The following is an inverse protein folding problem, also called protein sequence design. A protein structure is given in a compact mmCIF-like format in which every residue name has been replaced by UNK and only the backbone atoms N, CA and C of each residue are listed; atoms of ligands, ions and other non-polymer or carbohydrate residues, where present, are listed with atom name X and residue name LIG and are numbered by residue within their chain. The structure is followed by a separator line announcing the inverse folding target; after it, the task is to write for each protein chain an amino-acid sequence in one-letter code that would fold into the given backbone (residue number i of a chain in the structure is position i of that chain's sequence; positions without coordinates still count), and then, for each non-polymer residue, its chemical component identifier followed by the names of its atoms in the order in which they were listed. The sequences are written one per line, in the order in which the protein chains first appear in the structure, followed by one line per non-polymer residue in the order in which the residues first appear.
data_IF_282772723534
#
_entry.id   IF_282772723534
#
_cell.length_a   1.000
_cell.length_b   1.000
_cell.length_c   1.000
_cell.angle_alpha   90.00
_cell.angle_beta   90.00
_cell.angle_gamma   90.00
#
_symmetry.space_group_name_H-M   'P 1'
#
loop_
_entity.id
_entity.type
_entity.pdbx_description
1 polymer ?
#
# COMPACT_ATOMS: atom_id res chain seq x y z
N UNK A 1 7.72 11.74 20.02
CA UNK A 1 7.98 10.75 21.79
C UNK A 1 7.60 11.87 22.61
N UNK A 2 6.27 11.01 23.75
CA UNK A 2 6.37 12.18 25.39
C UNK A 2 6.83 11.08 26.12
N UNK A 3 6.87 11.38 27.39
CA UNK A 3 7.96 11.35 28.51
C UNK A 3 7.14 11.50 30.20
N UNK A 4 6.17 10.78 30.63
CA UNK A 4 5.73 10.98 32.12
C UNK A 4 6.18 12.34 32.70
N UNK A 5 5.87 13.18 33.33
CA UNK A 5 6.55 14.32 33.86
C UNK A 5 6.60 13.88 35.26
N UNK A 6 5.74 12.83 35.61
CA UNK A 6 5.77 12.74 37.14
C UNK A 6 6.78 11.44 37.49
N UNK A 7 6.96 10.15 36.31
CA UNK A 7 7.83 8.80 36.11
C UNK A 7 8.38 8.82 34.84
N UNK A 8 9.79 9.11 34.62
CA UNK A 8 10.35 9.58 33.99
C UNK A 8 10.48 8.36 32.84
N UNK A 9 10.57 6.62 33.68
CA UNK A 9 10.36 5.21 33.47
C UNK A 9 9.27 5.30 32.07
N UNK A 10 7.89 6.14 32.19
CA UNK A 10 7.17 6.06 31.55
C UNK A 10 6.69 7.13 30.16
N UNK A 11 7.46 5.58 28.89
CA UNK A 11 7.49 7.12 27.39
C UNK A 11 6.56 6.50 26.59
N UNK A 12 6.15 7.49 25.96
CA UNK A 12 5.47 7.03 24.81
C UNK A 12 6.00 7.12 23.02
N UNK A 13 5.91 6.35 22.30
CA UNK A 13 6.53 6.77 21.14
C UNK A 13 5.23 6.49 19.81
N UNK A 14 5.13 7.33 19.13
CA UNK A 14 4.14 7.05 17.75
C UNK A 14 4.53 7.98 16.70
N UNK A 15 4.39 6.70 15.96
CA UNK A 15 4.31 6.91 14.33
C UNK A 15 3.46 6.57 13.38
N UNK A 16 3.32 7.08 12.51
CA UNK A 16 2.01 6.37 11.44
C UNK A 16 1.96 4.92 11.29
N UNK A 17 2.48 3.69 11.67
CA UNK A 17 2.29 2.49 12.23
C UNK A 17 1.39 2.13 13.77
N UNK A 18 1.09 2.90 14.45
CA UNK A 18 1.19 2.69 15.81
C UNK A 18 2.25 3.38 16.96
N UNK A 19 1.79 2.86 18.04
CA UNK A 19 2.23 3.59 19.50
C UNK A 19 2.86 2.32 20.22
N UNK A 20 4.58 3.03 20.99
CA UNK A 20 4.43 1.97 21.75
C UNK A 20 5.07 2.60 23.20
N UNK A 21 4.97 1.61 24.18
CA UNK A 21 4.95 2.29 25.42
C UNK A 21 6.33 1.30 25.77
N UNK A 22 6.83 2.10 26.70
CA UNK A 22 7.59 1.99 28.19
C UNK A 22 7.58 2.22 29.49
N UNK A 23 7.99 1.39 30.40
CA UNK A 23 7.85 1.36 31.64
C UNK A 23 8.94 1.67 32.07
N UNK A 24 10.47 1.34 31.53
CA UNK A 24 11.61 1.21 32.28
C UNK A 24 12.05 1.99 31.63
N UNK A 25 12.33 2.99 31.33
CA UNK A 25 13.23 4.05 30.78
C UNK A 25 13.56 3.69 29.37
N UNK A 26 12.73 3.11 28.55
CA UNK A 26 13.19 2.68 26.81
C UNK A 26 13.96 1.41 27.05
N UNK A 27 14.56 0.84 28.04
CA UNK A 27 15.11 -0.55 27.82
C UNK A 27 14.29 -1.08 27.26
N UNK A 28 12.62 -1.35 27.67
CA UNK A 28 11.84 -2.44 26.75
C UNK A 28 10.61 -1.37 26.17
N UNK A 29 9.79 -2.43 25.70
CA UNK A 29 8.79 -1.21 24.51
C UNK A 29 7.78 -2.65 24.58
N UNK A 30 6.56 -2.22 24.54
CA UNK A 30 5.45 -2.43 23.96
C UNK A 30 5.36 -2.68 22.47
N UNK A 31 4.62 -3.91 21.71
CA UNK A 31 4.68 -3.97 20.69
C UNK A 31 4.11 -3.19 20.12
N UNK A 32 4.44 -2.95 18.40
CA UNK A 32 3.29 -1.67 17.71
C UNK A 32 2.10 -2.44 17.61
N UNK A 33 1.47 -3.76 17.64
CA UNK A 33 0.04 -4.52 17.49
C UNK A 33 -0.97 -3.91 18.63
N UNK A 34 -0.81 -2.85 19.29
CA UNK A 34 -1.25 -3.04 20.52
C UNK A 34 -2.44 -1.94 20.09
N UNK A 35 -2.49 -1.07 19.30
CA UNK A 35 -3.58 -0.27 18.42
C UNK A 35 -4.16 -0.43 17.42
N UNK A 36 -5.39 -0.69 16.41
CA UNK A 36 -6.18 -0.88 15.06
C UNK A 36 -5.42 1.14 14.74
N UNK A 37 -4.08 1.35 14.67
CA UNK A 37 -4.01 2.64 13.99
C UNK A 37 -3.98 2.44 12.40
N UNK A 38 -4.25 1.61 11.73
CA UNK A 38 -3.84 1.48 10.01
C UNK A 38 -4.82 2.21 9.22
N UNK A 39 -4.01 3.08 8.91
CA UNK A 39 -4.96 4.08 7.43
C UNK A 39 -4.74 3.21 5.70
N UNK A 40 -6.01 2.55 6.10
CA UNK A 40 -5.97 2.42 4.63
C UNK A 40 -6.67 3.36 3.59
N UNK A 41 -6.10 3.51 2.34
CA UNK A 41 -7.22 4.68 1.60
C UNK A 41 -8.04 3.94 0.79
N UNK A 42 -8.02 3.22 0.06
CA UNK A 42 -8.58 2.36 -0.22
C UNK A 42 -8.70 0.42 -0.60
N UNK A 43 -9.57 -0.32 -1.02
CA UNK A 43 -9.99 -1.41 -1.10
C UNK A 43 -9.95 -2.33 -2.16
N UNK A 44 -10.00 -2.84 -2.68
CA UNK A 44 -10.45 -3.93 -3.77
C UNK A 44 -9.95 -5.35 -3.80
N UNK A 45 -11.01 -6.15 -4.00
CA UNK A 45 -10.99 -7.68 -3.87
C UNK A 45 -10.56 -8.45 -4.99
N UNK A 46 -10.05 -9.36 -4.74
CA UNK A 46 -9.78 -10.61 -6.09
C UNK A 46 -10.55 -11.30 -6.31
N UNK A 47 -10.96 -12.47 -7.40
CA UNK A 47 -11.44 -13.39 -8.01
C UNK A 47 -11.06 -14.39 -6.99
N UNK A 48 -10.29 -15.00 -5.76
CA UNK A 48 -10.18 -15.99 -5.23
C UNK A 48 -11.77 -16.61 -4.69
N UNK A 49 -11.99 -17.72 -3.81
CA UNK A 49 -12.90 -18.04 -3.24
C UNK A 49 -12.68 -18.96 -1.55
N UNK A 50 -12.46 -18.56 -0.84
CA UNK A 50 -13.30 -16.87 -0.27
C UNK A 50 -11.97 -15.93 -0.86
N UNK A 51 -13.14 -14.44 -1.42
CA UNK A 51 -12.02 -13.99 -2.12
C UNK A 51 -11.10 -12.93 -0.88
N UNK A 52 -9.70 -12.78 -1.67
CA UNK A 52 -9.11 -11.79 -0.65
C UNK A 52 -9.25 -10.07 -0.81
N UNK A 53 -9.09 -9.57 0.23
CA UNK A 53 -9.30 -7.83 0.31
C UNK A 53 -7.82 -7.31 0.13
N UNK A 54 -7.73 -6.52 -0.82
CA UNK A 54 -6.59 -6.00 -1.10
C UNK A 54 -6.36 -4.17 -0.32
N UNK A 55 -5.03 -3.64 -0.09
CA UNK A 55 -5.30 -2.21 0.20
C UNK A 55 -3.61 -1.78 0.39
N UNK A 56 -3.84 -0.76 0.66
CA UNK A 56 -2.24 0.26 0.67
C UNK A 56 -2.62 0.66 2.01
N UNK A 57 -1.30 0.98 2.80
CA UNK A 57 -1.51 1.00 4.08
C UNK A 57 -0.12 2.21 4.25
N UNK A 58 -0.60 3.87 4.62
CA UNK A 58 0.42 4.29 5.20
C UNK A 58 1.64 3.94 5.87
N UNK A 59 2.46 4.77 5.43
CA UNK A 59 3.95 4.59 5.66
C UNK A 59 4.23 3.08 6.12
N UNK A 60 3.79 1.97 5.40
CA UNK A 60 3.99 1.06 5.66
C UNK A 60 3.55 0.01 4.33
N UNK A 61 3.61 -1.64 4.20
CA UNK A 61 3.03 -2.11 2.92
C UNK A 61 1.99 -1.97 2.15
N UNK A 62 1.76 -2.42 1.17
CA UNK A 62 0.19 -2.87 0.32
C UNK A 62 0.03 -4.49 1.06
N UNK A 63 -1.30 -4.12 1.91
CA UNK A 63 -1.97 -5.75 2.51
C UNK A 63 -2.62 -6.79 1.87
N UNK A 64 -2.46 -7.23 1.72
CA UNK A 64 -4.18 -8.41 1.37
C UNK A 64 -4.24 -9.64 2.11
N UNK A 65 -6.02 -9.89 3.04
CA UNK A 65 -6.23 -10.27 3.29
C UNK A 65 -7.29 -11.33 3.13
N UNK A 66 -7.35 -12.55 3.39
CA UNK A 66 -8.53 -13.75 3.59
C UNK A 66 -10.03 -12.85 3.66
N UNK A 67 -10.86 -13.08 2.71
CA UNK A 67 -12.03 -12.59 3.43
C UNK A 67 -12.87 -13.48 4.69
N UNK A 68 -12.04 -15.07 4.49
CA UNK A 68 -12.67 -15.94 4.98
C UNK A 68 -11.46 -16.97 5.10
N UNK A 69 -11.50 -17.20 6.51
CA UNK A 69 -10.63 -18.68 6.76
C UNK A 69 -11.51 -20.05 7.08
N UNK A 70 -10.70 -21.00 6.90
CA UNK A 70 -11.24 -22.48 7.78
C UNK A 70 -10.79 -22.19 9.25
N UNK A 71 -9.84 -21.33 9.86
CA UNK A 71 -10.15 -21.91 11.30
C UNK A 71 -11.53 -20.69 12.22
N UNK A 72 -11.45 -20.57 13.06
CA UNK A 72 -12.28 -19.99 14.18
C UNK A 72 -12.82 -18.23 13.65
N UNK A 73 -11.13 -17.70 13.14
CA UNK A 73 -11.35 -16.27 13.10
C UNK A 73 -10.18 -15.82 12.17
N UNK A 74 -10.49 -15.02 11.63
CA UNK A 74 -9.28 -14.36 10.62
C UNK A 74 -8.32 -13.83 11.70
N UNK A 75 -6.95 -14.51 11.40
CA UNK A 75 -6.21 -14.13 12.35
C UNK A 75 -4.69 -13.24 11.60
N UNK A 76 -3.88 -12.85 12.42
CA UNK A 76 -2.62 -11.91 11.42
C UNK A 76 -2.01 -12.86 10.66
N UNK A 77 -2.18 -14.27 10.80
CA UNK A 77 -1.83 -15.66 9.48
C UNK A 77 -2.53 -15.13 8.20
N UNK A 78 -3.69 -14.71 8.23
CA UNK A 78 -4.71 -14.48 6.88
C UNK A 78 -3.96 -13.18 6.07
N UNK A 79 -3.25 -12.40 6.97
CA UNK A 79 -2.51 -11.41 6.62
C UNK A 79 -1.03 -11.55 5.53
N UNK A 80 -0.91 -10.94 4.09
CA UNK A 80 0.24 -10.88 3.73
C UNK A 80 0.69 -9.41 2.91
N UNK A 81 1.65 -9.40 2.96
CA UNK A 81 2.19 -7.89 2.26
C UNK A 81 1.83 -8.41 0.39
N UNK A 82 1.76 -7.16 -0.32
CA UNK A 82 1.88 -7.47 -1.30
C UNK A 82 2.19 -6.72 -2.79
N UNK A 83 1.92 -6.45 -3.69
CA UNK A 83 2.28 -5.43 -4.78
C UNK A 83 1.94 -4.06 -4.75
N UNK A 84 3.11 -3.13 -4.65
CA UNK A 84 3.03 -1.34 -4.03
C UNK A 84 3.68 -1.40 -3.29
N UNK A 85 3.38 -0.16 -2.31
CA UNK A 85 3.96 0.62 -1.19
C UNK A 85 2.76 0.86 -0.22
N UNK A 86 2.86 2.11 -0.14
CA UNK A 86 2.13 2.61 1.05
C UNK A 86 0.83 3.83 0.62
N UNK A 87 0.73 3.75 -0.83
CA UNK A 87 0.18 4.61 -0.83
C UNK A 87 -1.49 4.76 -1.75
N UNK A 88 -0.53 3.62 -3.27
CA UNK A 88 -1.33 3.22 -4.48
C UNK A 88 -2.40 2.81 -4.39
N UNK A 89 -2.97 2.49 -5.54
CA UNK A 89 -4.05 1.49 -5.92
C UNK A 89 -3.20 0.39 -5.69
N UNK A 90 -4.32 -1.20 -5.54
CA UNK A 90 -3.73 -1.97 -5.74
C UNK A 90 -4.99 -3.01 -6.56
N UNK A 91 -4.76 -3.82 -7.22
CA UNK A 91 -5.44 -4.48 -7.96
C UNK A 91 -4.77 -6.41 -8.41
N UNK A 92 -5.92 -7.23 -7.87
CA UNK A 92 -5.46 -8.27 -8.45
C UNK A 92 -5.82 -8.57 -10.34
N UNK A 93 -4.76 -9.40 -10.23
CA UNK A 93 -5.15 -9.93 -12.11
C UNK A 93 -6.91 -10.50 -12.09
N UNK A 94 -7.81 -10.15 -13.13
CA UNK A 94 -8.84 -10.52 -13.24
C UNK A 94 -8.75 -12.08 -13.18
N UNK A 95 -8.35 -12.56 -14.22
CA UNK A 95 -7.85 -14.11 -14.32
C UNK A 95 -6.85 -14.94 -13.43
N UNK A 96 -6.01 -14.00 -12.65
CA UNK A 96 -5.20 -15.07 -11.72
C UNK A 96 -5.02 -14.21 -10.32
N UNK A 97 -5.82 -14.22 -9.56
CA UNK A 97 -6.05 -13.76 -7.73
C UNK A 97 -4.04 -13.63 -7.40
N UNK A 98 -3.52 -14.74 -8.02
CA UNK A 98 -2.15 -14.49 -7.34
C UNK A 98 -1.27 -13.71 -8.20
N UNK A 99 -1.32 -12.92 -8.69
CA UNK A 99 -0.65 -11.83 -9.85
C UNK A 99 -1.47 -10.43 -9.19
N UNK A 100 -0.45 -9.55 -8.47
CA UNK A 100 -1.52 -8.85 -7.69
C UNK A 100 -0.54 -7.41 -8.52
N UNK A 101 -0.76 -6.42 -8.91
CA UNK A 101 -0.53 -5.00 -9.45
C UNK A 101 -0.70 -3.92 -8.41
N UNK A 102 0.32 -3.36 -7.93
CA UNK A 102 0.34 -2.37 -6.69
C UNK A 102 1.24 -0.84 -7.65
N UNK A 103 0.17 0.48 -6.91
CA UNK A 103 1.09 1.75 -7.22
C UNK A 103 1.85 2.09 -6.38
N UNK A 104 2.46 3.16 -6.03
CA UNK A 104 2.95 4.07 -4.96
C UNK A 104 2.97 5.56 -5.25
N UNK A 105 3.52 6.68 -5.04
CA UNK A 105 3.39 7.80 -5.18
C UNK A 105 4.63 7.90 -6.55
N UNK A 106 4.58 8.91 -6.83
CA UNK A 106 5.38 8.96 -7.96
C UNK A 106 5.63 8.08 -9.39
N UNK A 107 4.44 7.64 -9.39
CA UNK A 107 3.79 6.60 -10.61
C UNK A 107 4.59 5.63 -10.65
N UNK A 108 5.52 5.15 -9.56
CA UNK A 108 5.89 3.41 -9.33
C UNK A 108 4.62 2.47 -9.50
N UNK A 109 5.01 1.88 -10.39
CA UNK A 109 4.20 0.48 -10.44
C UNK A 109 4.95 -1.10 -10.52
N UNK A 110 4.49 -1.81 -9.77
CA UNK A 110 5.33 -3.11 -9.35
C UNK A 110 4.05 -3.91 -9.87
N UNK A 111 4.23 -5.57 -10.29
CA UNK A 111 3.21 -6.59 -9.81
C UNK A 111 4.29 -7.70 -9.68
N UNK A 112 3.91 -7.91 -8.97
CA UNK A 112 4.09 -9.36 -8.03
C UNK A 112 2.90 -11.03 -8.25
N UNK A 113 3.82 -11.22 -8.19
CA UNK A 113 3.66 -13.61 -8.36
C UNK A 113 3.68 -14.00 -7.14
N UNK A 114 2.66 -14.02 -6.36
CA UNK A 114 2.46 -14.60 -5.26
C UNK A 114 3.32 -15.76 -5.05
N UNK A 115 2.92 -16.56 -6.28
CA UNK A 115 3.53 -18.03 -6.10
C UNK A 115 4.64 -18.13 -6.36
N UNK A 116 5.44 -17.27 -6.99
CA UNK A 116 7.29 -17.20 -7.04
C UNK A 116 7.63 -16.19 -6.36
N UNK A 117 6.94 -15.14 -5.53
CA UNK A 117 7.87 -14.57 -4.71
C UNK A 117 8.23 -13.18 -5.44
N UNK A 118 7.83 -12.87 -7.11
CA UNK A 118 8.83 -12.55 -7.87
C UNK A 118 8.25 -10.64 -7.86
N UNK A 119 8.69 -9.89 -7.38
CA UNK A 119 8.59 -8.29 -7.68
C UNK A 119 8.88 -7.58 -8.56
N UNK A 120 8.29 -7.36 -9.89
CA UNK A 120 9.07 -6.27 -10.77
C UNK A 120 8.28 -5.34 -11.11
N UNK A 121 8.95 -3.88 -10.65
CA UNK A 121 9.27 -2.83 -11.19
C UNK A 121 8.70 -3.17 -12.76
N UNK A 122 6.96 -1.96 -12.91
CA UNK A 122 6.78 -2.19 -14.21
C UNK A 122 6.13 -0.89 -14.57
N UNK A 123 6.60 0.28 -14.27
CA UNK A 123 6.74 1.83 -14.47
C UNK A 123 6.59 2.11 -15.25
N UNK A 124 5.21 2.89 -15.97
CA UNK A 124 5.58 3.65 -17.36
C UNK A 124 6.63 5.16 -17.29
N UNK A 125 7.42 5.32 -18.16
CA UNK A 125 8.37 6.40 -18.39
C UNK A 125 7.65 7.47 -18.37
N UNK A 126 8.34 8.16 -17.30
CA UNK A 126 9.13 8.68 -16.52
C UNK A 126 9.30 7.63 -15.46
N UNK A 127 10.85 6.75 -15.09
CA UNK A 127 11.01 6.47 -14.03
C UNK A 127 11.63 7.65 -13.34
N UNK A 128 10.72 7.98 -11.44
CA UNK A 128 11.17 8.26 -10.66
C UNK A 128 10.94 9.85 -10.84
N UNK A 129 9.77 11.07 -11.11
CA UNK A 129 10.27 11.94 -11.54
C UNK A 129 9.32 13.01 -10.33
N UNK A 130 10.21 12.31 -8.84
CA UNK A 130 10.43 13.38 -7.98
C UNK A 130 11.00 14.40 -7.79
N UNK A 131 10.86 15.48 -7.45
CA UNK A 131 11.51 16.43 -7.51
C UNK A 131 11.92 17.65 -9.13
N UNK A 132 11.39 17.02 -9.81
CA UNK A 132 11.29 17.33 -11.39
C UNK A 132 10.50 18.49 -11.47
N UNK A 133 10.77 19.39 -12.33
CA UNK A 133 9.50 20.85 -12.67
C UNK A 133 8.57 20.53 -13.71
N UNK A 134 7.52 20.89 -13.34
CA UNK A 134 6.26 20.95 -13.83
C UNK A 134 6.41 20.65 -15.52
N UNK A 135 7.02 21.69 -16.17
CA UNK A 135 7.89 21.76 -17.25
C UNK A 135 8.18 20.35 -18.37
N UNK A 136 8.82 19.73 -17.31
CA UNK A 136 9.49 18.69 -18.37
C UNK A 136 8.70 17.22 -17.71
N UNK A 137 7.66 17.00 -17.48
CA UNK A 137 6.85 16.06 -16.98
C UNK A 137 5.64 16.18 -17.99
N UNK A 138 5.41 15.29 -19.24
CA UNK A 138 4.66 14.75 -20.17
C UNK A 138 3.53 14.42 -19.19
N UNK A 139 3.82 13.41 -18.48
CA UNK A 139 2.87 12.40 -18.35
C UNK A 139 3.07 13.34 -16.45
N UNK A 140 2.05 13.00 -15.53
CA UNK A 140 2.21 13.46 -14.40
C UNK A 140 1.67 11.86 -13.72
N UNK A 141 1.96 11.49 -12.83
CA UNK A 141 1.41 10.42 -11.50
C UNK A 141 0.64 11.20 -10.25
N UNK A 142 -0.02 11.00 -9.81
CA UNK A 142 -1.22 12.37 -8.33
C UNK A 142 -0.46 10.76 -7.53
N UNK A 143 0.01 11.29 -6.44
CA UNK A 143 0.37 10.35 -4.99
C UNK A 143 -0.30 9.17 -5.13
N UNK A 144 -1.95 9.29 -5.87
CA UNK A 144 -3.32 7.93 -5.45
C UNK A 144 -3.46 7.60 -7.41
N UNK A 145 -2.48 7.57 -8.11
CA UNK A 145 -3.10 7.18 -9.36
C UNK A 145 -3.79 5.95 -9.38
N UNK A 146 -5.29 5.70 -10.32
CA UNK A 146 -5.94 4.83 -10.39
C UNK A 146 -5.60 3.78 -11.25
N UNK A 147 -5.72 2.69 -11.26
CA UNK A 147 -5.75 1.59 -11.72
C UNK A 147 -6.36 0.39 -11.54
N UNK A 148 -6.77 -0.01 -13.06
CA UNK A 148 -8.20 -1.09 -13.05
C UNK A 148 -7.96 -1.66 -13.89
N UNK A 149 -8.33 -2.99 -14.26
CA UNK A 149 -8.47 -3.55 -15.50
C UNK A 149 -9.88 -3.36 -16.04
N UNK A 150 -9.83 -3.76 -17.40
CA UNK A 150 -10.47 -2.94 -18.19
C UNK A 150 -11.55 -4.12 -18.34
N UNK A 151 -12.97 -3.53 -18.55
CA UNK A 151 -14.26 -4.46 -18.26
C UNK A 151 -14.80 -5.35 -19.84
N UNK A 152 -14.05 -4.96 -20.63
CA UNK A 152 -14.09 -5.44 -21.74
C UNK A 152 -12.90 -6.57 -21.92
N UNK A 153 -11.71 -6.42 -21.70
CA UNK A 153 -10.76 -7.15 -21.67
C UNK A 153 -9.96 -7.26 -20.70
N UNK A 154 -10.07 -8.09 -20.21
CA UNK A 154 -9.27 -8.52 -18.81
C UNK A 154 -7.79 -8.68 -18.71
N UNK A 155 -6.91 -8.85 -19.92
CA UNK A 155 -5.45 -8.74 -20.42
C UNK A 155 -5.01 -7.33 -19.94
N UNK A 156 -5.96 -6.23 -20.04
CA UNK A 156 -5.72 -4.93 -20.67
C UNK A 156 -5.79 -3.96 -19.13
N UNK A 157 -4.61 -3.78 -18.40
CA UNK A 157 -4.82 -2.98 -17.44
C UNK A 157 -4.40 -1.18 -17.58
N UNK A 158 -5.40 -0.58 -16.86
CA UNK A 158 -5.06 0.87 -17.22
C UNK A 158 -4.92 1.80 -15.94
N UNK A 159 -4.05 2.89 -16.64
CA UNK A 159 -3.59 3.74 -15.47
C UNK A 159 -3.98 4.85 -15.91
N UNK A 160 -4.07 6.39 -15.05
CA UNK A 160 -5.19 6.92 -14.89
C UNK A 160 -4.04 8.20 -14.39
N UNK A 161 -3.43 8.76 -15.03
CA UNK A 161 -2.77 9.85 -14.78
C UNK A 161 -2.99 11.25 -15.54
N UNK A 162 -2.37 12.40 -14.80
CA UNK A 162 -3.27 13.97 -15.32
C UNK A 162 -2.34 13.94 -16.26
N UNK A 163 -2.83 14.68 -17.78
CA UNK A 163 -1.94 15.40 -18.72
C UNK A 163 -2.79 16.96 -18.48
N UNK A 164 -1.73 17.59 -18.36
CA UNK A 164 -1.98 19.43 -17.87
C UNK A 164 -1.48 20.35 -19.68
N UNK A 165 -2.36 20.64 -20.40
CA UNK A 165 -2.79 20.50 -21.19
C UNK A 165 -2.03 22.79 -21.06
N UNK A 166 -0.55 22.89 -21.11
CA UNK A 166 -0.60 24.46 -21.37
C UNK A 166 -0.66 24.97 -22.65
N UNK A 167 -2.18 25.60 -23.15
CA UNK A 167 -2.47 26.53 -24.06
C UNK A 167 -1.35 28.04 -24.14
N UNK A 168 -0.77 28.04 -24.18
CA UNK A 168 0.36 29.71 -24.38
C UNK A 168 -0.85 30.33 -25.21
N UNK A 169 -0.88 31.83 -24.56
CA UNK A 169 -1.57 32.54 -25.47
C UNK A 169 -0.23 33.56 -26.56
#
# INVERSE_FOLDING_TARGET
MWIDPEDGNRMVVADDGGAQVSFDGGNNWSTYENQPTSQIYRVSTDNSFPYRILGAQQDNSTIRIKSRTYGVAITDRDWEETAGSESGYVVADPLNPDIVYGGNYGGYLSRLDHRTGENRAITVWPDNPMGAGADVQKYRFQWNFPIFFSPHNPKKIVLCRQCIVFNGK
#
